data_IF_899100859084
#
_entry.id   IF_899100859084
#
_cell.length_a   1.000
_cell.length_b   1.000
_cell.length_c   1.000
_cell.angle_alpha   90.00
_cell.angle_beta   90.00
_cell.angle_gamma   90.00
#
_symmetry.space_group_name_H-M   'P 1'
#
loop_
_entity.id
_entity.type
_entity.pdbx_description
1 polymer ?
#
# COMPACT_ATOMS: atom_id res chain seq x y z
N UNK A 1 47.11 54.21 18.50
CA UNK A 1 47.09 52.46 18.65
C UNK A 1 46.13 51.73 18.05
N UNK A 2 46.14 51.57 16.99
CA UNK A 2 44.73 51.20 16.35
C UNK A 2 44.98 49.76 16.46
N UNK A 3 43.84 48.67 17.03
CA UNK A 3 44.32 47.34 17.10
C UNK A 3 43.44 46.99 15.81
N UNK A 4 44.15 46.25 14.91
CA UNK A 4 43.35 45.51 13.62
C UNK A 4 42.91 44.47 14.15
N UNK A 5 41.34 43.96 14.02
CA UNK A 5 40.66 43.13 14.26
C UNK A 5 40.57 42.48 12.75
N UNK A 6 41.30 41.53 12.71
CA UNK A 6 41.14 40.23 12.14
C UNK A 6 40.06 39.16 12.08
N UNK A 7 39.18 39.19 11.11
CA UNK A 7 38.22 38.27 10.47
C UNK A 7 38.12 37.03 10.53
N UNK A 8 37.98 36.07 11.79
CA UNK A 8 37.52 35.03 12.13
C UNK A 8 37.33 34.10 10.73
N UNK A 9 37.80 33.89 9.87
CA UNK A 9 37.13 32.85 8.23
C UNK A 9 36.68 31.35 9.33
N UNK A 10 35.85 30.83 10.08
CA UNK A 10 34.87 29.69 9.78
C UNK A 10 34.54 29.88 9.34
N UNK A 11 34.92 28.88 7.30
CA UNK A 11 33.97 28.51 6.42
C UNK A 11 32.88 27.50 7.60
N UNK A 12 32.02 27.84 7.52
CA UNK A 12 30.73 26.82 7.36
C UNK A 12 30.58 26.08 6.07
N UNK A 13 30.92 24.87 6.76
CA UNK A 13 31.02 23.79 5.88
C UNK A 13 29.26 23.99 5.90
N UNK A 14 28.25 24.20 4.45
CA UNK A 14 27.18 24.34 4.54
C UNK A 14 27.32 22.34 4.11
N UNK A 15 26.91 21.86 4.78
CA UNK A 15 26.75 20.15 4.10
C UNK A 15 25.75 20.54 2.86
N UNK A 16 25.93 20.50 1.62
CA UNK A 16 24.70 20.21 0.90
C UNK A 16 23.92 19.44 1.41
N UNK A 17 22.42 19.47 1.61
CA UNK A 17 21.47 18.58 1.91
C UNK A 17 21.52 17.74 0.15
N UNK A 18 21.62 16.80 0.19
CA UNK A 18 21.55 16.32 -1.69
C UNK A 18 20.40 16.04 -1.85
N UNK A 19 19.84 17.02 -2.74
CA UNK A 19 18.74 17.37 -3.27
C UNK A 19 17.83 16.05 -3.56
N UNK A 20 16.44 15.40 -3.13
CA UNK A 20 16.30 14.47 -3.70
C UNK A 20 15.83 14.36 -4.91
N UNK A 21 15.88 13.15 -5.26
CA UNK A 21 15.32 12.60 -7.06
C UNK A 21 14.36 12.37 -7.50
N UNK A 22 13.15 12.63 -7.44
CA UNK A 22 12.12 11.99 -7.76
C UNK A 22 11.84 11.53 -8.65
N UNK A 23 11.46 9.88 -9.22
CA UNK A 23 11.34 9.34 -10.10
C UNK A 23 9.86 8.83 -10.41
N UNK A 24 9.22 9.49 -11.19
CA UNK A 24 7.97 9.25 -11.21
C UNK A 24 7.84 7.72 -12.76
N UNK A 25 7.18 6.66 -11.79
CA UNK A 25 7.07 5.47 -12.90
C UNK A 25 5.30 5.38 -12.95
N UNK A 26 5.37 5.24 -13.69
CA UNK A 26 3.64 4.23 -14.50
C UNK A 26 4.14 3.04 -14.62
N UNK A 27 3.26 2.35 -14.24
CA UNK A 27 3.67 0.59 -14.54
C UNK A 27 2.33 0.03 -14.89
N UNK A 28 3.18 -0.86 -16.16
CA UNK A 28 1.86 -1.54 -16.98
C UNK A 28 2.35 -2.91 -16.68
N UNK A 29 1.71 -3.83 -17.38
CA UNK A 29 2.16 -5.32 -17.34
C UNK A 29 3.53 -5.68 -18.48
N UNK A 30 3.57 -4.90 -19.31
CA UNK A 30 4.46 -4.57 -20.29
C UNK A 30 5.65 -4.37 -20.43
N UNK A 31 5.56 -2.74 -19.37
CA UNK A 31 6.87 -1.93 -19.42
C UNK A 31 6.46 -1.15 -17.91
N UNK A 32 7.40 -0.48 -17.86
CA UNK A 32 7.65 1.00 -16.95
C UNK A 32 8.39 1.42 -17.89
N UNK A 33 7.10 3.02 -17.45
CA UNK A 33 7.18 4.13 -18.11
C UNK A 33 7.67 5.44 -17.16
N UNK A 34 9.08 5.77 -17.30
CA UNK A 34 9.74 6.54 -16.22
C UNK A 34 10.06 7.71 -16.53
N UNK A 35 10.21 8.94 -16.14
CA UNK A 35 10.10 10.33 -16.62
C UNK A 35 11.39 10.64 -15.22
N UNK A 36 12.40 11.01 -15.44
CA UNK A 36 13.20 12.02 -13.79
C UNK A 36 13.42 13.12 -15.03
N UNK A 37 14.69 13.02 -15.65
CA UNK A 37 15.44 14.33 -16.80
C UNK A 37 14.62 14.27 -17.87
N UNK A 38 14.59 12.71 -18.14
CA UNK A 38 14.29 12.42 -19.85
C UNK A 38 13.26 10.88 -19.75
N UNK A 39 12.26 11.21 -20.44
CA UNK A 39 11.72 9.60 -20.41
C UNK A 39 11.98 8.57 -21.04
N UNK A 40 11.89 7.45 -20.71
CA UNK A 40 12.38 6.35 -20.77
C UNK A 40 11.61 4.99 -20.32
N UNK A 41 11.70 4.20 -21.07
CA UNK A 41 11.01 2.81 -21.25
C UNK A 41 11.93 1.72 -20.97
N UNK A 42 11.34 0.89 -19.74
CA UNK A 42 12.09 -0.96 -19.70
C UNK A 42 11.02 -1.49 -19.65
N UNK A 43 11.32 -2.87 -19.93
CA UNK A 43 10.26 -3.67 -19.91
C UNK A 43 10.11 -4.25 -18.79
N UNK A 44 9.04 -4.56 -18.58
CA UNK A 44 8.45 -4.95 -17.20
C UNK A 44 9.00 -6.08 -16.95
N UNK A 45 9.89 -6.97 -16.93
CA UNK A 45 10.75 -8.46 -16.77
C UNK A 45 11.68 -8.44 -15.85
N UNK A 46 12.22 -9.22 -15.56
CA UNK A 46 13.30 -9.49 -14.74
C UNK A 46 14.52 -8.60 -14.86
N UNK A 47 14.96 -8.79 -16.43
CA UNK A 47 16.23 -8.54 -16.87
C UNK A 47 15.74 -6.95 -16.67
N UNK A 48 14.70 -6.17 -17.75
CA UNK A 48 14.45 -5.00 -17.66
C UNK A 48 13.98 -4.12 -16.43
N UNK A 49 13.47 -4.51 -15.21
CA UNK A 49 13.57 -4.25 -14.14
C UNK A 49 15.19 -4.19 -13.13
N UNK A 50 15.61 -5.00 -13.35
CA UNK A 50 17.14 -4.98 -12.98
C UNK A 50 18.07 -3.91 -13.67
N UNK A 51 17.82 -3.46 -14.92
CA UNK A 51 18.89 -2.67 -15.83
C UNK A 51 17.91 -1.36 -15.28
N UNK A 52 16.62 -1.23 -15.15
CA UNK A 52 15.62 -0.03 -14.09
C UNK A 52 16.78 0.18 -13.27
N UNK A 53 16.91 -0.66 -12.20
CA UNK A 53 17.32 -0.34 -10.81
C UNK A 53 18.75 0.12 -11.06
N UNK A 54 19.98 -0.21 -11.76
CA UNK A 54 20.90 0.00 -12.40
C UNK A 54 21.04 1.42 -12.55
N UNK A 55 20.40 1.33 -13.43
CA UNK A 55 20.29 3.00 -14.37
C UNK A 55 19.94 3.69 -13.18
N UNK A 56 19.02 3.48 -12.31
CA UNK A 56 18.76 4.89 -11.02
C UNK A 56 19.70 4.83 -10.11
N UNK A 57 19.88 3.49 -9.67
CA UNK A 57 21.34 4.02 -8.51
C UNK A 57 22.59 4.63 -8.79
N UNK A 58 23.36 3.92 -10.58
CA UNK A 58 24.75 4.38 -11.24
C UNK A 58 24.38 6.36 -11.10
N UNK A 59 22.68 6.79 -11.29
CA UNK A 59 22.77 8.29 -11.75
C UNK A 59 22.65 8.73 -10.44
N UNK A 60 21.55 8.52 -9.45
CA UNK A 60 20.77 9.25 -8.83
C UNK A 60 21.09 8.54 -7.66
N UNK A 61 21.99 9.45 -6.67
CA UNK A 61 22.27 8.90 -4.88
C UNK A 61 21.29 8.50 -3.86
N UNK A 62 20.41 10.11 -4.45
CA UNK A 62 19.22 10.15 -3.17
C UNK A 62 17.91 10.28 -4.21
N UNK A 63 17.53 9.08 -5.04
CA UNK A 63 17.13 9.01 -5.53
C UNK A 63 15.82 8.28 -4.81
N UNK A 64 14.19 8.83 -5.01
CA UNK A 64 13.17 8.21 -4.62
C UNK A 64 12.01 8.17 -5.72
N UNK A 65 11.66 6.95 -6.08
CA UNK A 65 10.76 5.86 -6.84
C UNK A 65 9.41 5.92 -6.56
N UNK A 66 8.77 7.36 -7.53
CA UNK A 66 7.15 7.19 -6.98
C UNK A 66 6.25 6.73 -8.19
N UNK A 67 5.21 5.99 -7.47
CA UNK A 67 4.43 5.53 -8.55
C UNK A 67 3.26 4.99 -7.67
N UNK A 68 1.85 4.55 -9.05
CA UNK A 68 0.65 4.86 -9.08
C UNK A 68 0.74 3.15 -7.98
N UNK A 69 -0.61 2.84 -7.09
CA UNK A 69 -1.18 1.50 -6.50
C UNK A 69 -1.98 0.79 -7.84
N UNK A 70 -1.39 -0.09 -8.30
CA UNK A 70 -1.58 -1.28 -9.71
C UNK A 70 -1.66 -2.10 -9.18
N UNK A 71 -1.99 -2.67 -8.19
CA UNK A 71 -2.82 -4.03 -7.60
C UNK A 71 -1.57 -4.55 -7.82
N UNK A 72 -1.27 -6.31 -8.05
CA UNK A 72 -0.63 -6.62 -7.76
C UNK A 72 1.01 -6.36 -8.12
N UNK A 73 1.05 -5.79 -9.75
CA UNK A 73 1.76 -4.89 -10.47
C UNK A 73 2.89 -4.20 -9.83
N UNK A 74 1.69 -3.35 -8.95
CA UNK A 74 2.72 -2.33 -8.06
C UNK A 74 3.77 -3.38 -6.81
N UNK A 75 2.60 -4.50 -6.49
CA UNK A 75 3.14 -4.95 -4.98
C UNK A 75 4.55 -5.68 -5.72
N UNK A 76 4.58 -6.22 -7.01
CA UNK A 76 6.09 -6.74 -7.48
C UNK A 76 7.47 -5.57 -7.92
N UNK A 77 6.73 -4.95 -8.18
CA UNK A 77 7.70 -3.62 -8.52
C UNK A 77 8.11 -2.78 -7.32
N UNK A 78 7.75 -2.93 -6.16
CA UNK A 78 7.90 -2.42 -4.60
C UNK A 78 8.84 -3.36 -3.99
N UNK A 79 8.61 -4.51 -3.98
CA UNK A 79 9.56 -5.74 -3.54
C UNK A 79 10.71 -5.35 -4.31
N UNK A 80 10.85 -5.32 -5.59
CA UNK A 80 12.04 -5.08 -6.75
C UNK A 80 12.48 -4.22 -6.20
N UNK A 81 12.02 -3.22 -5.59
CA UNK A 81 13.13 -1.55 -5.04
C UNK A 81 13.49 -2.17 -4.39
N UNK A 82 12.72 -2.68 -3.27
CA UNK A 82 13.27 -3.24 -1.62
C UNK A 82 14.48 -3.67 -1.92
N UNK A 83 14.16 -5.00 -2.72
CA UNK A 83 15.39 -5.84 -2.79
C UNK A 83 16.47 -5.17 -2.96
N UNK A 84 17.08 -4.05 -3.73
CA UNK A 84 17.90 -3.14 -4.67
C UNK A 84 17.94 -2.18 -3.88
N UNK A 85 17.59 -1.98 -2.39
CA UNK A 85 17.55 -1.09 -1.84
C UNK A 85 17.36 0.21 -2.39
N UNK A 86 16.34 0.40 -3.31
CA UNK A 86 15.43 1.48 -3.80
C UNK A 86 14.89 2.37 -2.72
N UNK A 87 14.95 3.72 -2.63
CA UNK A 87 13.66 4.48 -2.11
C UNK A 87 12.37 4.62 -2.43
N UNK A 88 11.35 4.23 -1.86
CA UNK A 88 10.22 4.35 -2.65
C UNK A 88 9.10 5.11 -2.22
N UNK A 89 7.95 5.86 -3.02
CA UNK A 89 6.80 5.92 -2.75
C UNK A 89 5.92 5.93 -3.36
N UNK A 90 4.90 4.97 -3.14
CA UNK A 90 3.44 4.65 -3.44
C UNK A 90 2.43 6.10 -3.20
N UNK A 91 1.67 6.16 -4.14
CA UNK A 91 0.97 7.32 -4.24
C UNK A 91 -0.70 6.70 -4.73
N UNK A 92 -1.43 7.14 -4.24
CA UNK A 92 -2.96 7.39 -4.55
C UNK A 92 -3.32 7.87 -5.92
N UNK A 93 -3.90 6.99 -7.10
CA UNK A 93 -3.85 6.95 -8.36
C UNK A 93 -5.08 8.11 -8.23
N UNK A 94 -5.72 8.28 -7.32
CA UNK A 94 -7.30 9.90 -7.21
C UNK A 94 -6.35 11.04 -6.84
N UNK A 95 -5.27 10.74 -5.98
CA UNK A 95 -4.52 12.21 -5.82
C UNK A 95 -3.74 12.87 -6.32
N UNK A 96 -2.91 11.85 -7.41
CA UNK A 96 -2.33 12.04 -8.80
C UNK A 96 -3.62 12.85 -9.82
N UNK A 97 -4.27 12.09 -10.11
CA UNK A 97 -5.54 12.24 -10.83
C UNK A 97 -5.79 14.06 -10.48
N UNK A 98 -6.50 14.10 -9.37
CA UNK A 98 -6.91 15.43 -8.54
C UNK A 98 -5.72 16.27 -9.35
N UNK A 99 -4.23 16.53 -9.22
CA UNK A 99 -3.28 17.01 -9.27
C UNK A 99 -3.22 17.21 -11.15
N UNK A 100 -3.42 16.44 -12.09
CA UNK A 100 -3.36 16.16 -13.12
C UNK A 100 -4.73 17.19 -13.87
N UNK A 101 -5.92 17.42 -13.08
CA UNK A 101 -6.87 18.13 -13.69
C UNK A 101 -6.36 19.59 -13.16
N UNK A 102 -5.85 20.19 -12.41
CA UNK A 102 -5.64 21.51 -12.34
C UNK A 102 -4.56 21.65 -13.08
N UNK A 103 -4.36 21.05 -13.57
CA UNK A 103 -2.84 21.36 -14.46
C UNK A 103 -3.69 21.37 -16.18
N UNK A 104 -2.93 22.10 -17.03
CA UNK A 104 -3.43 22.02 -18.62
C UNK A 104 -4.04 20.96 -19.00
N UNK A 105 -5.07 20.81 -19.54
CA UNK A 105 -5.46 19.83 -20.52
C UNK A 105 -4.58 19.08 -21.92
N UNK A 106 -3.89 18.56 -21.42
CA UNK A 106 -2.94 17.43 -22.27
C UNK A 106 -3.57 16.42 -22.92
N UNK A 107 -3.80 16.12 -23.79
CA UNK A 107 -3.75 14.71 -24.60
C UNK A 107 -3.40 13.41 -23.27
N UNK A 108 -3.69 12.68 -23.40
CA UNK A 108 -3.69 11.59 -22.16
C UNK A 108 -2.30 11.03 -23.00
N UNK A 109 -1.15 10.35 -22.75
CA UNK A 109 -0.08 9.36 -23.23
C UNK A 109 0.68 9.27 -21.73
N UNK A 110 1.41 7.91 -21.84
CA UNK A 110 1.77 7.24 -20.81
C UNK A 110 3.29 8.25 -20.65
N UNK A 111 3.89 8.47 -21.39
CA UNK A 111 4.87 9.88 -21.20
C UNK A 111 4.30 10.88 -20.42
N UNK A 112 3.19 11.41 -20.46
CA UNK A 112 2.64 12.60 -19.69
C UNK A 112 2.30 11.76 -18.58
N UNK A 113 1.77 10.33 -18.08
CA UNK A 113 1.53 9.53 -17.23
C UNK A 113 2.49 9.63 -16.06
N UNK A 114 3.58 9.43 -16.36
CA UNK A 114 4.46 9.32 -15.77
C UNK A 114 5.45 10.73 -15.22
N UNK A 115 5.20 11.41 -16.12
CA UNK A 115 5.46 12.93 -15.84
C UNK A 115 4.50 13.51 -14.73
N UNK A 116 3.00 13.28 -14.82
CA UNK A 116 2.32 13.84 -13.60
C UNK A 116 2.73 13.55 -12.52
N UNK A 117 3.17 11.72 -12.02
CA UNK A 117 3.25 11.18 -10.87
C UNK A 117 4.68 12.01 -9.90
N UNK A 118 5.49 12.69 -11.53
CA UNK A 118 6.80 12.92 -10.83
C UNK A 118 6.98 14.32 -10.87
N UNK A 119 5.91 14.85 -11.39
CA UNK A 119 5.27 16.80 -10.60
C UNK A 119 4.94 16.64 -9.54
N UNK A 120 3.69 15.48 -9.54
CA UNK A 120 2.68 15.21 -7.95
C UNK A 120 4.12 15.55 -6.97
N UNK A 121 4.65 14.51 -7.47
CA UNK A 121 6.05 13.81 -6.29
C UNK A 121 6.80 15.33 -6.07
N UNK A 122 7.17 16.07 -6.90
CA UNK A 122 8.44 17.66 -6.95
C UNK A 122 7.35 18.70 -5.86
N UNK A 123 5.72 18.68 -6.26
CA UNK A 123 4.95 19.70 -5.56
C UNK A 123 4.52 19.35 -4.45
N UNK A 124 4.61 18.24 -4.14
CA UNK A 124 3.95 18.14 -2.53
C UNK A 124 5.12 16.97 -1.75
N UNK A 125 6.52 17.52 -2.08
CA UNK A 125 7.63 16.88 -1.50
C UNK A 125 7.93 16.60 0.06
N UNK A 126 6.85 18.24 0.55
CA UNK A 126 6.82 17.71 2.09
C UNK A 126 5.95 16.74 2.76
N UNK A 127 4.81 16.47 1.75
CA UNK A 127 4.34 15.38 1.96
C UNK A 127 4.25 13.99 1.86
N UNK A 128 5.60 13.74 0.87
CA UNK A 128 5.76 12.12 0.64
C UNK A 128 6.77 11.13 1.51
N UNK A 129 5.61 10.66 1.60
CA UNK A 129 6.62 9.58 2.75
C UNK A 129 7.34 7.76 2.34
N UNK A 130 8.50 8.44 2.47
CA UNK A 130 9.23 6.75 2.01
C UNK A 130 8.58 6.05 3.01
N UNK A 131 7.92 4.85 1.81
CA UNK A 131 7.23 3.19 2.43
C UNK A 131 8.17 2.78 3.04
N UNK A 132 8.19 1.80 4.33
CA UNK A 132 9.02 1.25 4.60
C UNK A 132 9.11 -0.24 3.92
N UNK A 133 10.22 -1.03 3.92
CA UNK A 133 10.92 -2.17 2.79
C UNK A 133 9.82 -2.95 3.28
N UNK A 134 9.03 -3.92 2.59
CA UNK A 134 8.18 -4.85 2.62
C UNK A 134 8.97 -6.66 3.04
N UNK A 135 8.28 -6.74 4.17
CA UNK A 135 8.47 -7.96 4.65
C UNK A 135 9.02 -9.25 3.61
N UNK A 136 9.93 -10.42 3.56
CA UNK A 136 10.05 -11.12 2.42
C UNK A 136 8.84 -11.76 2.27
N UNK A 137 7.51 -11.85 3.28
CA UNK A 137 6.55 -12.92 3.05
C UNK A 137 5.19 -11.93 2.78
N UNK A 138 5.46 -10.74 2.55
CA UNK A 138 4.49 -9.70 2.25
C UNK A 138 3.99 -9.57 1.13
N UNK A 139 4.24 -10.09 -0.29
CA UNK A 139 3.65 -10.48 -1.28
C UNK A 139 2.52 -11.89 -1.38
N UNK A 140 3.39 -12.56 -0.66
CA UNK A 140 2.90 -13.92 -0.51
C UNK A 140 1.11 -13.86 0.33
N UNK A 141 1.41 -13.36 1.52
CA UNK A 141 0.36 -12.59 2.46
C UNK A 141 -0.67 -12.00 1.82
N UNK A 142 -0.50 -10.98 0.72
CA UNK A 142 -1.65 -10.36 0.20
C UNK A 142 -1.98 -11.07 -1.18
N UNK A 143 -1.21 -12.13 -1.44
CA UNK A 143 -1.97 -13.38 -2.01
C UNK A 143 -2.93 -14.04 -1.43
N UNK A 144 -2.57 -14.57 -0.28
CA UNK A 144 -3.56 -15.52 0.38
C UNK A 144 -4.55 -14.36 0.84
N UNK A 145 -4.51 -13.54 1.10
CA UNK A 145 -5.42 -12.37 1.57
C UNK A 145 -6.40 -12.40 0.82
N UNK A 146 -6.27 -12.38 -1.00
CA UNK A 146 -6.86 -11.93 -1.77
C UNK A 146 -7.42 -13.27 -2.16
N UNK A 147 -7.34 -14.40 -1.99
CA UNK A 147 -8.06 -15.69 -3.02
C UNK A 147 -8.75 -15.71 -1.04
N UNK A 148 -8.58 -15.66 -0.24
CA UNK A 148 -9.58 -15.89 1.03
C UNK A 148 -10.47 -14.67 1.16
N UNK A 149 -10.38 -13.84 0.48
CA UNK A 149 -11.56 -12.66 -0.38
C UNK A 149 -12.72 -13.38 -0.86
N UNK A 150 -12.18 -13.68 -2.01
CA UNK A 150 -12.65 -14.50 -3.18
C UNK A 150 -13.57 -15.65 -2.42
N UNK A 151 -13.01 -16.32 -1.58
CA UNK A 151 -13.55 -17.61 -0.79
C UNK A 151 -14.70 -17.00 -0.53
N UNK A 152 -14.51 -15.96 0.43
CA UNK A 152 -15.50 -15.70 1.75
C UNK A 152 -16.94 -14.65 0.64
N UNK A 153 -16.04 -14.20 -0.44
CA UNK A 153 -17.44 -13.88 -1.09
C UNK A 153 -17.97 -15.00 -2.25
N UNK A 154 -17.37 -15.94 -2.64
CA UNK A 154 -18.20 -17.63 -3.38
C UNK A 154 -19.17 -17.77 -2.27
N UNK A 155 -18.77 -18.01 -0.95
CA UNK A 155 -19.59 -18.48 0.20
C UNK A 155 -21.33 -17.48 -0.15
N UNK A 156 -20.40 -16.04 0.10
CA UNK A 156 -21.60 -15.31 0.17
C UNK A 156 -23.01 -15.84 -0.77
N UNK A 157 -22.22 -15.43 -1.71
CA UNK A 157 -23.42 -15.96 -3.38
C UNK A 157 -23.99 -17.28 -3.34
N UNK A 158 -23.05 -18.37 -2.71
CA UNK A 158 -23.65 -19.74 -3.06
C UNK A 158 -24.83 -19.76 -1.99
N UNK A 159 -24.62 -19.07 -0.64
CA UNK A 159 -25.86 -18.81 0.54
C UNK A 159 -27.22 -18.23 0.09
N UNK A 160 -26.80 -17.07 -1.12
CA UNK A 160 -28.13 -16.55 -1.65
C UNK A 160 -28.88 -17.20 -2.58
N UNK A 161 -27.94 -17.77 -3.24
CA UNK A 161 -28.75 -18.97 -4.05
C UNK A 161 -29.63 -20.01 -3.41
N UNK A 162 -28.64 -20.52 -2.20
CA UNK A 162 -29.28 -21.25 -1.53
C UNK A 162 -30.67 -20.91 -0.98
N UNK A 163 -30.80 -19.92 -0.46
CA UNK A 163 -31.75 -19.05 -0.17
C UNK A 163 -33.34 -19.35 -0.94
N UNK A 164 -32.91 -19.28 -2.29
CA UNK A 164 -34.17 -18.77 -3.43
C UNK A 164 -34.18 -20.48 -3.70
N UNK A 165 -33.77 -21.49 -3.40
CA UNK A 165 -33.64 -22.95 -3.64
C UNK A 165 -34.85 -23.55 -3.30
N UNK A 166 -35.69 -24.00 -3.70
CA UNK A 166 -36.54 -25.35 -3.62
C UNK A 166 -36.25 -26.74 -3.52
N UNK A 167 -35.67 -27.25 -4.39
CA UNK A 167 -35.26 -28.69 -4.92
C UNK A 167 -34.29 -29.21 -3.61
N UNK A 168 -34.55 -30.06 -3.19
CA UNK A 168 -33.63 -30.77 -2.26
C UNK A 168 -32.15 -31.17 -2.50
N UNK A 169 -32.17 -31.56 -3.80
CA UNK A 169 -31.15 -32.32 -4.46
C UNK A 169 -30.18 -31.05 -4.37
N UNK A 170 -30.78 -29.93 -5.01
CA UNK A 170 -30.51 -29.16 -5.26
C UNK A 170 -29.62 -28.05 -4.35
N UNK A 171 -30.20 -28.26 -3.21
CA UNK A 171 -29.97 -27.68 -1.54
C UNK A 171 -28.63 -28.03 -1.23
N UNK A 172 -28.68 -30.15 -1.15
CA UNK A 172 -27.55 -30.62 -0.64
C UNK A 172 -26.47 -30.20 -1.40
N UNK A 173 -26.30 -29.93 -2.59
CA UNK A 173 -25.30 -29.71 -3.61
C UNK A 173 -24.53 -28.65 -3.34
N UNK A 174 -25.80 -27.56 -2.85
CA UNK A 174 -25.04 -26.06 -2.66
C UNK A 174 -24.36 -26.15 -1.12
N UNK A 175 -24.66 -27.05 0.11
CA UNK A 175 -24.16 -26.97 1.31
C UNK A 175 -23.33 -27.64 1.44
N UNK A 176 -22.91 -28.64 0.54
CA UNK A 176 -21.48 -29.56 0.32
C UNK A 176 -20.78 -28.36 -0.31
N UNK A 177 -20.90 -27.87 -1.29
CA UNK A 177 -19.93 -26.68 -1.83
C UNK A 177 -19.63 -25.51 -0.61
N UNK A 178 -20.39 -24.86 0.25
CA UNK A 178 -20.34 -23.77 1.12
C UNK A 178 -18.88 -24.96 1.90
N UNK A 179 -19.59 -25.59 2.67
CA UNK A 179 -18.79 -26.83 3.13
C UNK A 179 -17.43 -26.72 3.10
N UNK A 180 -16.98 -27.03 1.90
CA UNK A 180 -15.89 -27.05 0.58
C UNK A 180 -15.26 -25.86 0.97
N UNK A 181 -16.01 -25.05 0.59
CA UNK A 181 -15.71 -23.31 0.44
C UNK A 181 -14.82 -23.08 1.89
N UNK A 182 -15.75 -23.46 2.89
CA UNK A 182 -15.14 -23.29 4.28
C UNK A 182 -13.89 -23.97 5.06
N UNK A 183 -13.76 -25.10 4.07
CA UNK A 183 -12.32 -25.63 4.70
C UNK A 183 -11.35 -25.62 4.04
N UNK A 184 -11.21 -24.78 2.76
CA UNK A 184 -10.77 -24.10 1.95
C UNK A 184 -9.97 -22.67 2.59
N UNK A 185 -11.05 -21.86 3.25
CA UNK A 185 -10.86 -20.71 3.64
C UNK A 185 -10.13 -20.84 4.85
N UNK A 186 -10.25 -21.91 5.83
CA UNK A 186 -9.89 -22.52 6.78
C UNK A 186 -8.16 -22.37 6.72
N UNK A 187 -8.12 -23.61 5.39
CA UNK A 187 -6.49 -23.82 5.37
C UNK A 187 -5.59 -22.21 4.70
N UNK A 188 -5.99 -21.38 3.87
CA UNK A 188 -5.70 -20.45 3.43
C UNK A 188 -5.21 -19.24 5.03
N UNK A 189 -6.30 -19.10 5.86
CA UNK A 189 -6.32 -18.77 6.89
C UNK A 189 -5.10 -18.91 7.64
N UNK A 190 -5.05 -20.44 8.04
CA UNK A 190 -4.04 -21.10 8.73
C UNK A 190 -1.95 -20.76 8.13
N UNK A 191 -2.36 -20.96 7.05
CA UNK A 191 -1.36 -20.06 6.39
C UNK A 191 -0.73 -18.80 6.33
N UNK A 192 -2.07 -17.99 6.12
CA UNK A 192 -1.48 -16.75 6.60
C UNK A 192 -1.10 -16.11 7.99
N UNK A 193 -1.62 -17.23 8.73
CA UNK A 193 -1.06 -17.16 10.24
C UNK A 193 0.01 -17.59 10.35
N UNK A 194 0.67 -18.77 9.81
CA UNK A 194 2.29 -18.75 9.78
C UNK A 194 3.19 -17.89 9.34
N UNK A 195 2.42 -17.54 7.94
CA UNK A 195 3.25 -16.31 7.62
C UNK A 195 3.81 -14.91 8.27
N UNK A 196 2.24 -14.85 9.24
CA UNK A 196 2.56 -13.32 10.17
C UNK A 196 3.28 -13.91 11.03
N UNK A 197 3.18 -15.23 11.71
CA UNK A 197 4.16 -15.86 12.62
C UNK A 197 5.50 -15.59 12.18
N UNK A 198 5.74 -15.69 11.54
CA UNK A 198 7.13 -16.03 10.48
C UNK A 198 8.12 -14.35 10.91
N UNK A 199 6.76 -13.38 10.75
CA UNK A 199 7.26 -11.72 10.21
C UNK A 199 7.01 -10.93 11.53
N UNK A 200 8.45 -10.69 12.07
CA UNK A 200 8.18 -10.42 13.39
C UNK A 200 7.87 -8.69 13.04
N UNK A 201 7.57 -7.64 11.94
CA UNK A 201 6.83 -6.82 12.04
C UNK A 201 5.48 -7.09 12.25
N UNK A 202 5.04 -7.89 11.33
CA UNK A 202 4.03 -8.37 10.75
C UNK A 202 2.91 -8.71 12.34
N UNK A 203 3.32 -9.45 12.84
CA UNK A 203 3.64 -10.27 14.60
C UNK A 203 3.10 -8.96 15.43
N UNK A 204 3.87 -7.93 15.71
CA UNK A 204 4.17 -6.80 16.51
C UNK A 204 2.82 -5.67 16.01
N UNK A 205 2.30 -5.57 14.76
CA UNK A 205 1.39 -5.23 13.99
C UNK A 205 -0.13 -5.53 14.57
N UNK A 206 -0.16 -7.20 14.58
CA UNK A 206 -1.10 -7.68 15.07
C UNK A 206 -1.28 -7.35 16.16
N UNK A 207 -0.60 -7.68 16.85
CA UNK A 207 -0.57 -7.22 18.46
C UNK A 207 -1.12 -6.59 18.79
N UNK A 208 -0.83 -5.19 18.39
CA UNK A 208 -0.81 -4.02 18.34
C UNK A 208 -2.72 -3.57 18.22
N UNK A 209 -2.85 -4.34 16.92
CA UNK A 209 -4.07 -4.22 16.50
C UNK A 209 -5.02 -5.50 17.18
N UNK A 210 -4.64 -5.75 18.21
CA UNK A 210 -5.41 -6.78 18.95
C UNK A 210 -6.02 -6.38 20.15
N UNK A 211 -5.05 -5.30 20.68
CA UNK A 211 -4.91 -4.76 22.28
C UNK A 211 -5.79 -4.03 21.94
N UNK A 212 -5.66 -2.80 20.60
CA UNK A 212 -6.90 -2.03 20.29
C UNK A 212 -8.49 -2.76 19.91
N UNK A 213 -8.76 -4.11 19.63
CA UNK A 213 -9.77 -4.38 19.77
C UNK A 213 -9.96 -5.31 21.17
N UNK A 214 -9.33 -5.85 21.97
CA UNK A 214 -9.31 -5.65 23.43
C UNK A 214 -10.12 -4.50 23.64
N UNK A 215 -9.31 -3.40 23.82
CA UNK A 215 -9.88 -2.17 24.34
C UNK A 215 -11.50 -1.69 23.85
N UNK A 216 -11.38 -1.66 22.59
CA UNK A 216 -13.25 -1.71 22.36
C UNK A 216 -13.46 -3.54 22.84
N UNK A 217 -13.65 -4.25 22.62
CA UNK A 217 -14.48 -5.31 23.14
C UNK A 217 -14.53 -4.96 24.96
N UNK A 218 -13.55 -4.34 25.61
CA UNK A 218 -14.10 -4.19 27.45
C UNK A 218 -14.54 -2.80 27.16
N UNK A 219 -14.57 -1.99 26.28
CA UNK A 219 -15.86 -0.63 26.52
C UNK A 219 -17.04 -1.11 25.82
N UNK A 220 -16.96 -1.70 25.57
CA UNK A 220 -18.37 -2.58 24.70
C UNK A 220 -18.71 -3.73 25.91
N UNK A 221 -18.55 -4.25 26.31
CA UNK A 221 -18.70 -5.01 27.69
C UNK A 221 -19.36 -3.93 29.26
N UNK A 222 -18.83 -2.78 29.20
CA UNK A 222 -18.93 -1.99 30.19
C UNK A 222 -19.85 -0.85 29.67
N UNK A 223 -20.34 -0.49 28.54
CA UNK A 223 -21.75 -0.04 27.74
C UNK A 223 -23.11 -0.90 27.62
N UNK A 224 -22.90 -2.16 27.79
CA UNK A 224 -23.75 -2.88 27.75
C UNK A 224 -24.16 -3.65 29.44
N UNK A 225 -23.56 -3.56 30.21
CA UNK A 225 -23.52 -3.24 32.06
C UNK A 225 -24.53 -1.87 32.46
N UNK A 226 -24.07 -0.88 31.69
CA UNK A 226 -24.60 0.58 31.75
C UNK A 226 -26.28 1.02 31.09
N UNK A 227 -26.28 -0.21 30.48
CA UNK A 227 -27.54 -0.19 29.33
C UNK A 227 -27.72 1.06 28.85
N UNK A 228 -26.61 1.31 28.11
CA UNK A 228 -26.38 2.89 26.99
C UNK A 228 -26.47 2.12 25.77
N UNK A 229 -27.00 1.55 25.30
CA UNK A 229 -26.77 0.49 23.86
C UNK A 229 -26.90 0.78 22.87
N UNK A 230 -28.21 1.37 22.87
CA UNK A 230 -29.56 1.80 21.86
C UNK A 230 -28.45 2.38 20.12
N UNK A 231 -27.61 3.68 20.95
CA UNK A 231 -27.53 4.36 19.58
C UNK A 231 -25.89 3.88 19.69
N UNK A 232 -25.10 3.38 20.36
CA UNK A 232 -23.65 2.49 19.96
C UNK A 232 -23.62 1.92 18.60
N UNK A 233 -24.48 1.00 18.34
CA UNK A 233 -24.32 0.04 17.07
C UNK A 233 -24.72 0.44 15.93
N UNK A 234 -25.63 0.81 15.51
CA UNK A 234 -26.06 2.30 14.61
C UNK A 234 -24.84 3.17 14.18
N UNK A 235 -24.21 3.69 15.13
CA UNK A 235 -22.83 4.31 15.25
C UNK A 235 -21.83 3.46 14.01
N UNK A 236 -21.11 2.52 14.80
CA UNK A 236 -20.27 1.40 14.06
C UNK A 236 -20.60 1.06 12.66
N UNK A 237 -21.33 0.03 12.44
CA UNK A 237 -21.93 -0.06 11.08
C UNK A 237 -21.76 0.76 9.83
N UNK A 238 -21.84 2.27 10.25
CA UNK A 238 -21.82 3.53 9.57
C UNK A 238 -20.40 3.94 9.50
N UNK A 239 -19.58 3.92 10.64
CA UNK A 239 -18.05 3.94 10.48
C UNK A 239 -17.00 3.35 10.22
N UNK A 240 -17.22 1.83 10.37
CA UNK A 240 -16.38 0.87 9.27
C UNK A 240 -15.39 1.31 8.32
N UNK A 241 -15.87 2.13 7.11
CA UNK A 241 -15.50 2.95 6.44
C UNK A 241 -15.01 3.93 7.10
N UNK A 242 -15.31 4.44 7.71
CA UNK A 242 -14.73 5.89 8.19
C UNK A 242 -13.72 5.80 8.94
N UNK A 243 -13.35 4.88 10.19
CA UNK A 243 -12.10 4.61 11.08
C UNK A 243 -10.94 4.39 10.36
N UNK A 244 -10.96 3.99 9.74
CA UNK A 244 -9.62 3.68 8.53
C UNK A 244 -9.32 4.57 7.49
N UNK A 245 -9.66 6.35 7.94
CA UNK A 245 -9.44 7.19 7.17
C UNK A 245 -9.16 8.57 8.39
N UNK A 246 -9.76 7.74 9.80
CA UNK A 246 -9.42 8.71 10.32
C UNK A 246 -7.98 8.69 11.52
N UNK A 247 -6.90 7.57 11.21
CA UNK A 247 -6.11 7.22 11.74
C UNK A 247 -5.05 6.97 10.53
N UNK A 248 -4.28 7.60 10.32
CA UNK A 248 -3.22 7.28 9.19
C UNK A 248 -1.69 6.82 9.75
N UNK A 249 -1.60 6.79 10.83
CA UNK A 249 -0.77 6.43 11.88
C UNK A 249 -0.26 5.49 11.98
N UNK A 250 -1.58 4.43 11.86
CA UNK A 250 -1.81 2.79 12.15
C UNK A 250 -1.54 2.17 11.33
N UNK A 251 -1.35 3.11 10.08
CA UNK A 251 -1.42 1.65 8.58
C UNK A 251 -0.04 2.09 8.01
N UNK A 252 1.01 3.03 9.22
CA UNK A 252 2.39 2.97 8.38
C UNK A 252 3.12 1.67 9.07
#
# INVERSE_FOLDING_TARGET
MIQNYAPNSKSEIITQEEQVVYVGVDLSKSKLDVMVDKYKIYPNTDSGCSRFCRDIKQKYRNAVVVYEATGCISLQFAAMLDSNGIQRCQVSPRKVRHFAKGGIKEAKTDKLDCAVIRNYAVAYSQYMKINAPMSKNYAEMRELQRVERFITQSIAKTRQVLADCKSEFARKALNDKIKEQQEKRRQVNNELHRLIKQDEYMLRKMHLLMQEIGVVVHYLIRAHENQRIGHFFLGIHKRRHSWVRLNPAVLI
#
